data_IF_496062085506
#
_entry.id   IF_496062085506
#
_cell.length_a   1.000
_cell.length_b   1.000
_cell.length_c   1.000
_cell.angle_alpha   90.00
_cell.angle_beta   90.00
_cell.angle_gamma   90.00
#
_symmetry.space_group_name_H-M   'P 1'
#
loop_
_entity.id
_entity.type
_entity.pdbx_description
1 polymer ?
#
# COMPACT_ATOMS: atom_id res chain seq x y z
N UNK A 1 -22.40 -44.83 -14.39
CA UNK A 1 -23.05 -44.77 -13.33
C UNK A 1 -22.24 -45.25 -11.90
N UNK A 2 -21.29 -44.59 -11.74
CA UNK A 2 -20.57 -44.86 -10.23
C UNK A 2 -21.12 -43.98 -9.34
N UNK A 3 -21.21 -44.04 -7.82
CA UNK A 3 -21.86 -43.68 -6.94
C UNK A 3 -20.86 -42.68 -6.25
N UNK A 4 -21.21 -41.48 -5.77
CA UNK A 4 -20.16 -40.89 -4.90
C UNK A 4 -20.49 -41.29 -3.21
N UNK A 5 -19.07 -41.88 -2.97
CA UNK A 5 -19.06 -41.58 -1.57
C UNK A 5 -17.81 -40.71 -1.04
N UNK A 6 -18.04 -39.25 -0.70
CA UNK A 6 -17.51 -38.57 0.04
C UNK A 6 -17.17 -38.52 1.82
N UNK A 7 -16.14 -38.35 2.12
CA UNK A 7 -15.65 -38.53 3.47
C UNK A 7 -14.91 -36.88 3.88
N UNK A 8 -15.22 -36.43 5.01
CA UNK A 8 -15.08 -35.11 4.90
C UNK A 8 -13.29 -34.47 5.07
N UNK A 9 -12.89 -33.45 4.74
CA UNK A 9 -11.59 -33.04 5.45
C UNK A 9 -10.60 -33.90 4.03
N UNK A 10 -9.70 -32.22 3.83
CA UNK A 10 -9.33 -31.39 2.29
C UNK A 10 -10.16 -32.90 1.28
N UNK A 11 -10.15 -31.67 0.10
CA UNK A 11 -11.09 -32.16 -1.22
C UNK A 11 -9.63 -31.85 -2.39
N UNK A 12 -9.73 -33.25 -2.91
CA UNK A 12 -8.94 -33.67 -3.47
C UNK A 12 -9.80 -33.22 -5.10
N UNK A 13 -9.19 -32.26 -5.96
CA UNK A 13 -9.79 -31.92 -7.14
C UNK A 13 -8.85 -32.43 -8.44
N UNK A 14 -9.30 -33.08 -9.43
CA UNK A 14 -8.52 -32.88 -10.74
C UNK A 14 -8.30 -31.56 -11.02
N UNK A 15 -7.51 -30.73 -11.29
CA UNK A 15 -7.20 -29.25 -11.47
C UNK A 15 -6.60 -29.45 -12.55
N UNK A 16 -7.19 -28.44 -13.60
CA UNK A 16 -6.12 -27.82 -14.75
C UNK A 16 -5.31 -27.19 -13.99
N UNK A 17 -4.04 -27.09 -14.03
CA UNK A 17 -3.43 -26.34 -12.93
C UNK A 17 -2.31 -25.67 -14.57
N UNK A 18 -1.82 -24.81 -13.71
CA UNK A 18 -1.49 -23.51 -14.75
C UNK A 18 -0.40 -23.04 -14.12
N UNK A 19 0.83 -23.42 -14.84
CA UNK A 19 2.61 -23.09 -14.10
C UNK A 19 2.69 -21.36 -13.98
N UNK A 20 3.26 -21.02 -13.72
CA UNK A 20 3.76 -19.57 -13.46
C UNK A 20 5.02 -19.53 -14.59
N UNK A 21 5.29 -18.68 -15.61
CA UNK A 21 6.50 -18.38 -16.38
C UNK A 21 7.61 -18.01 -15.56
N UNK A 22 8.56 -18.90 -15.66
CA UNK A 22 9.70 -18.40 -15.72
C UNK A 22 10.23 -17.29 -16.56
N UNK A 23 10.91 -16.05 -17.12
CA UNK A 23 11.44 -15.60 -17.72
C UNK A 23 12.44 -16.25 -18.46
N UNK A 24 11.95 -17.08 -20.18
CA UNK A 24 13.14 -17.72 -21.01
C UNK A 24 12.61 -18.83 -21.24
N UNK A 25 12.02 -19.87 -20.84
CA UNK A 25 11.55 -20.98 -21.58
C UNK A 25 10.07 -20.72 -22.59
N UNK A 26 10.61 -21.41 -23.51
CA UNK A 26 9.85 -21.90 -24.82
C UNK A 26 9.84 -23.24 -24.66
N UNK A 27 8.82 -24.15 -24.36
CA UNK A 27 8.33 -25.30 -24.74
C UNK A 27 6.79 -25.55 -24.88
N UNK A 28 6.65 -26.11 -25.70
CA UNK A 28 5.29 -26.91 -26.41
C UNK A 28 4.96 -28.19 -25.59
N UNK A 29 4.34 -28.25 -24.32
CA UNK A 29 3.88 -28.99 -23.65
C UNK A 29 2.45 -29.26 -24.36
N UNK A 30 2.62 -30.80 -24.80
CA UNK A 30 1.45 -31.09 -24.88
C UNK A 30 0.71 -31.90 -23.99
N UNK A 31 -0.09 -31.45 -23.12
CA UNK A 31 -1.09 -31.69 -22.08
C UNK A 31 -0.99 -30.67 -20.87
N UNK A 32 -2.30 -30.55 -19.47
CA UNK A 32 -2.19 -30.00 -18.56
C UNK A 32 -1.40 -30.23 -17.39
N UNK A 33 -1.00 -31.85 -17.38
CA UNK A 33 0.00 -32.74 -16.38
C UNK A 33 1.53 -33.10 -17.16
N UNK A 34 1.86 -32.80 -17.87
CA UNK A 34 3.35 -32.99 -17.91
C UNK A 34 4.05 -31.99 -17.65
N UNK A 35 4.66 -31.94 -16.18
CA UNK A 35 5.97 -31.14 -16.21
C UNK A 35 6.10 -30.37 -14.87
N UNK A 36 4.73 -30.91 -13.85
CA UNK A 36 4.57 -30.26 -12.40
C UNK A 36 4.89 -31.32 -11.68
N UNK A 37 5.78 -30.97 -10.90
CA UNK A 37 6.44 -31.37 -9.47
C UNK A 37 6.10 -31.30 -8.44
N UNK A 38 6.22 -31.67 -7.27
CA UNK A 38 6.01 -31.23 -5.92
C UNK A 38 6.75 -30.23 -6.13
N UNK A 39 6.17 -29.20 -5.44
CA UNK A 39 6.95 -28.18 -5.06
C UNK A 39 6.60 -27.21 -5.96
N UNK A 40 6.04 -27.20 -6.92
CA UNK A 40 5.84 -26.21 -8.39
C UNK A 40 4.70 -25.58 -7.71
N UNK A 41 4.87 -23.91 -8.04
CA UNK A 41 3.69 -22.76 -7.84
C UNK A 41 2.58 -23.02 -8.81
N UNK A 42 1.43 -23.20 -8.55
CA UNK A 42 0.15 -23.26 -9.35
C UNK A 42 -0.91 -22.22 -9.22
N UNK A 43 -1.76 -21.82 -10.25
CA UNK A 43 -3.00 -20.97 -9.74
C UNK A 43 -4.23 -22.28 -9.88
N UNK A 44 -5.16 -21.59 -8.87
CA UNK A 44 -6.08 -22.51 -9.17
C UNK A 44 -6.98 -21.37 -9.96
N UNK A 45 -7.53 -22.20 -11.21
CA UNK A 45 -8.59 -21.33 -11.99
C UNK A 45 -9.98 -21.94 -11.84
N UNK A 46 -10.18 -23.04 -11.11
CA UNK A 46 -11.51 -23.14 -11.06
C UNK A 46 -12.55 -22.47 -10.57
N UNK A 47 -13.46 -21.59 -11.13
CA UNK A 47 -14.30 -20.76 -11.05
C UNK A 47 -15.03 -21.55 -9.45
N UNK A 48 -15.95 -22.95 -9.53
CA UNK A 48 -16.24 -23.40 -8.85
C UNK A 48 -15.29 -23.79 -7.19
N UNK A 49 -13.99 -23.74 -7.34
CA UNK A 49 -12.91 -23.88 -5.99
C UNK A 49 -13.56 -22.14 -5.18
N UNK A 50 -13.45 -23.12 -3.86
CA UNK A 50 -13.04 -21.77 -2.67
C UNK A 50 -11.59 -21.01 -3.12
N UNK A 51 -10.86 -21.79 -3.66
CA UNK A 51 -9.61 -21.18 -3.84
C UNK A 51 -9.66 -20.53 -5.25
N UNK A 52 -10.67 -20.24 -5.90
CA UNK A 52 -10.01 -19.33 -7.47
C UNK A 52 -9.75 -18.57 -7.18
N UNK A 53 -8.42 -18.29 -7.81
CA UNK A 53 -7.52 -17.16 -7.57
C UNK A 53 -6.70 -17.46 -7.03
N UNK A 54 -6.00 -17.94 -5.71
CA UNK A 54 -5.53 -18.31 -5.06
C UNK A 54 -4.25 -18.93 -5.79
N UNK A 55 -3.30 -18.67 -5.12
CA UNK A 55 -1.25 -19.51 -5.32
C UNK A 55 -1.85 -20.68 -4.47
N UNK A 56 -1.41 -22.07 -5.04
CA UNK A 56 -1.06 -23.27 -4.24
C UNK A 56 0.58 -23.92 -4.47
N UNK A 57 0.46 -24.99 -4.02
CA UNK A 57 2.07 -25.39 -4.12
C UNK A 57 1.29 -27.03 -4.50
N UNK A 58 2.12 -27.65 -5.66
CA UNK A 58 1.50 -29.10 -5.55
C UNK A 58 2.49 -29.78 -4.47
N UNK A 59 1.60 -30.89 -4.42
CA UNK A 59 2.12 -31.94 -3.51
C UNK A 59 2.66 -33.00 -3.43
N UNK A 60 1.64 -33.51 -4.73
CA UNK A 60 1.96 -34.76 -5.16
C UNK A 60 2.20 -34.57 -6.92
N UNK A 61 2.78 -34.99 -7.20
CA UNK A 61 3.04 -35.51 -8.86
C UNK A 61 2.26 -36.77 -9.57
N UNK A 62 1.38 -36.61 -10.62
CA UNK A 62 1.17 -37.89 -10.59
C UNK A 62 2.49 -38.96 -11.51
N UNK A 63 3.55 -38.79 -10.99
CA UNK A 63 4.79 -39.64 -11.42
C UNK A 63 4.90 -40.23 -10.11
N UNK A 64 4.59 -39.85 -9.27
CA UNK A 64 4.89 -41.08 -8.00
C UNK A 64 3.60 -41.91 -7.24
N UNK A 65 2.71 -41.74 -7.92
CA UNK A 65 1.05 -42.80 -7.45
C UNK A 65 1.08 -43.60 -8.99
N UNK A 66 0.39 -44.49 -8.67
CA UNK A 66 -0.73 -45.17 -9.50
C UNK A 66 -1.59 -44.41 -10.44
N UNK A 67 -2.18 -43.78 -9.54
CA UNK A 67 -3.15 -43.03 -10.09
C UNK A 67 -2.87 -41.62 -10.33
N UNK A 68 -3.19 -41.22 -11.20
CA UNK A 68 -2.91 -39.76 -12.62
C UNK A 68 -3.21 -38.55 -11.84
N UNK A 69 -4.12 -38.86 -10.92
CA UNK A 69 -4.27 -37.37 -10.35
C UNK A 69 -3.01 -36.26 -9.28
N UNK A 70 -3.09 -35.05 -10.14
CA UNK A 70 -2.49 -34.46 -9.57
C UNK A 70 -2.92 -33.30 -8.16
N UNK A 71 -2.47 -33.70 -7.21
CA UNK A 71 -2.67 -32.71 -6.21
C UNK A 71 -1.90 -31.66 -5.47
N UNK A 72 -2.56 -30.42 -5.64
CA UNK A 72 -2.03 -29.11 -4.92
C UNK A 72 -2.24 -28.39 -3.81
N UNK A 73 -1.75 -27.95 -3.23
CA UNK A 73 -2.63 -27.73 -1.24
C UNK A 73 -2.39 -25.92 -1.86
N UNK A 74 -3.74 -25.25 -1.76
CA UNK A 74 -3.65 -23.91 -1.83
C UNK A 74 -4.22 -22.90 -0.46
N UNK A 75 -3.40 -22.38 0.01
CA UNK A 75 -3.33 -21.35 1.37
C UNK A 75 -4.52 -20.60 0.86
N UNK A 76 -5.39 -21.18 0.83
CA UNK A 76 -6.92 -20.03 1.05
C UNK A 76 -6.69 -19.18 2.19
N UNK A 77 -6.55 -17.72 1.53
CA UNK A 77 -6.99 -16.69 2.43
C UNK A 77 -8.01 -16.34 3.41
N UNK A 78 -8.30 -15.80 4.23
CA UNK A 78 -8.85 -15.55 5.67
C UNK A 78 -10.28 -15.62 4.85
N UNK A 79 -10.87 -16.31 5.21
CA UNK A 79 -12.71 -16.25 5.12
C UNK A 79 -13.05 -15.42 5.28
N UNK A 80 -13.93 -15.19 4.31
CA UNK A 80 -14.35 -13.59 4.68
C UNK A 80 -15.11 -12.75 5.88
N UNK A 81 -15.55 -13.65 6.68
CA UNK A 81 -16.04 -13.81 8.28
C UNK A 81 -15.02 -13.30 8.85
N UNK A 82 -13.51 -14.08 8.93
CA UNK A 82 -12.29 -13.50 9.62
C UNK A 82 -11.71 -12.76 9.06
N UNK A 83 -11.61 -12.56 8.25
CA UNK A 83 -11.29 -10.93 7.53
C UNK A 83 -12.44 -9.72 8.15
N UNK A 84 -13.52 -9.79 7.86
CA UNK A 84 -14.33 -8.93 8.26
C UNK A 84 -14.03 -8.72 9.74
N UNK A 85 -13.78 -9.89 10.99
CA UNK A 85 -13.56 -10.14 12.54
C UNK A 85 -12.16 -9.12 11.99
N UNK A 86 -10.69 -9.62 11.36
CA UNK A 86 -9.98 -8.82 11.95
C UNK A 86 -9.97 -7.30 11.27
N UNK A 87 -10.36 -6.91 10.27
CA UNK A 87 -10.88 -5.45 10.27
C UNK A 87 -11.48 -4.78 11.45
N UNK A 88 -12.34 -5.67 11.90
CA UNK A 88 -13.36 -4.54 12.88
C UNK A 88 -12.19 -4.72 14.33
N UNK A 89 -11.21 -5.64 14.31
CA UNK A 89 -10.21 -5.38 15.29
C UNK A 89 -9.61 -4.32 15.51
N UNK A 90 -8.84 -4.23 14.11
CA UNK A 90 -7.75 -3.16 13.52
C UNK A 90 -8.71 -1.86 13.85
N UNK A 91 -9.95 -2.02 13.59
CA UNK A 91 -10.82 -0.79 13.61
C UNK A 91 -10.97 -0.43 14.91
N UNK A 92 -10.93 -1.50 15.73
CA UNK A 92 -10.84 -1.31 17.10
C UNK A 92 -9.78 -0.68 17.86
N UNK A 93 -8.53 -1.42 17.39
CA UNK A 93 -7.05 -0.85 18.15
C UNK A 93 -7.15 0.71 17.33
N UNK A 94 -7.50 1.12 16.33
CA UNK A 94 -6.86 2.21 15.64
C UNK A 94 -7.87 3.22 16.84
N UNK A 95 -9.34 3.34 16.84
CA UNK A 95 -10.33 3.38 17.55
C UNK A 95 -9.75 3.78 19.10
N UNK A 96 -9.39 3.02 19.36
CA UNK A 96 -8.73 3.07 20.76
C UNK A 96 -7.37 4.13 21.13
N UNK A 97 -6.57 3.84 19.68
CA UNK A 97 -4.98 5.26 20.08
C UNK A 97 -5.72 5.75 19.28
N UNK A 98 -6.15 6.60 18.52
CA UNK A 98 -7.14 7.91 18.21
C UNK A 98 -7.95 8.55 19.72
N UNK A 99 -8.07 7.90 20.31
CA UNK A 99 -8.86 8.33 21.63
C UNK A 99 -7.73 8.86 22.95
N UNK A 100 -6.70 8.25 22.35
CA UNK A 100 -5.57 9.17 23.69
C UNK A 100 -4.69 9.89 22.66
N UNK A 101 -4.80 10.95 21.51
CA UNK A 101 -4.32 11.73 21.07
C UNK A 101 -4.68 12.67 20.87
N UNK A 102 -3.79 13.75 20.95
CA UNK A 102 -4.75 15.41 21.43
C UNK A 102 -4.93 15.28 19.60
N UNK A 103 -5.99 16.45 18.97
CA UNK A 103 -6.18 16.78 18.23
C UNK A 103 -6.43 18.09 17.84
N UNK A 104 -5.23 18.70 16.57
CA UNK A 104 -4.99 19.77 16.45
C UNK A 104 -5.85 20.71 14.79
N UNK A 105 -6.53 21.56 14.86
CA UNK A 105 -6.73 21.85 13.88
C UNK A 105 -5.69 22.68 13.09
N UNK A 106 -5.74 22.49 11.78
CA UNK A 106 -4.77 23.68 10.92
C UNK A 106 -4.08 24.59 11.32
N UNK A 107 -4.91 25.48 12.01
CA UNK A 107 -4.54 26.72 12.65
C UNK A 107 -3.63 26.87 13.63
N UNK A 108 -3.92 25.56 14.94
CA UNK A 108 -3.33 24.92 15.58
C UNK A 108 -2.15 24.34 15.81
N UNK A 109 -2.09 23.63 14.25
CA UNK A 109 -0.59 23.02 14.03
C UNK A 109 0.26 24.29 13.52
N UNK A 110 -0.06 25.41 12.69
CA UNK A 110 0.30 26.11 12.40
C UNK A 110 1.21 27.39 13.69
N UNK A 111 0.21 27.33 15.05
CA UNK A 111 1.12 28.33 16.68
C UNK A 111 1.75 26.95 17.17
N UNK A 112 1.70 25.95 16.63
CA UNK A 112 2.23 25.25 17.77
C UNK A 112 3.76 25.01 16.77
N UNK A 113 3.50 24.87 15.75
CA UNK A 113 5.30 24.40 14.90
C UNK A 113 6.03 25.82 13.96
N UNK A 114 5.33 27.38 14.50
CA UNK A 114 5.62 28.44 14.26
C UNK A 114 5.64 28.76 12.85
N UNK A 115 5.18 27.92 12.33
CA UNK A 115 4.59 27.98 10.88
C UNK A 115 3.46 28.77 10.03
N UNK A 116 3.86 29.48 8.44
CA UNK A 116 2.51 29.72 8.75
C UNK A 116 1.09 28.97 7.95
N UNK A 117 0.26 29.35 8.33
CA UNK A 117 -0.91 28.18 8.43
C UNK A 117 -0.73 28.05 6.65
N UNK A 118 -0.49 28.94 5.49
CA UNK A 118 -0.16 28.24 3.72
C UNK A 118 1.00 27.40 3.94
N UNK A 119 1.90 27.35 4.83
CA UNK A 119 3.04 26.25 4.74
C UNK A 119 2.57 25.47 5.09
N UNK A 120 1.76 25.49 6.48
CA UNK A 120 0.91 23.97 6.80
C UNK A 120 0.25 23.42 6.13
N UNK A 121 -0.48 24.28 5.12
CA UNK A 121 -1.53 23.50 4.79
C UNK A 121 -0.62 22.86 3.52
N UNK A 122 0.11 23.11 2.65
CA UNK A 122 1.26 22.62 1.59
C UNK A 122 2.21 21.57 1.96
N UNK A 123 2.42 21.59 3.07
CA UNK A 123 3.67 20.62 3.31
C UNK A 123 3.02 19.45 4.19
N UNK A 124 1.46 19.32 4.92
CA UNK A 124 0.47 18.43 5.37
C UNK A 124 0.08 17.51 3.85
N UNK A 125 0.18 18.35 2.90
CA UNK A 125 -0.61 17.55 1.55
C UNK A 125 0.56 17.05 0.75
N UNK A 126 0.50 17.09 -0.24
CA UNK A 126 1.43 16.53 -1.51
C UNK A 126 2.20 17.86 -2.15
N UNK A 127 3.58 17.72 -1.87
CA UNK A 127 4.67 18.68 -2.30
C UNK A 127 5.16 18.11 -3.77
N UNK A 128 4.87 18.23 -4.86
CA UNK A 128 5.70 17.76 -5.83
C UNK A 128 7.44 19.12 -5.95
N UNK A 129 8.15 18.42 -6.05
CA UNK A 129 9.97 18.87 -6.13
C UNK A 129 10.48 18.34 -7.18
N UNK A 130 11.11 19.58 -7.88
CA UNK A 130 12.46 19.14 -9.05
C UNK A 130 13.43 19.27 -8.94
N UNK A 131 14.89 18.63 -9.18
CA UNK A 131 15.52 19.17 -9.22
C UNK A 131 16.21 18.40 -10.99
N UNK A 132 17.43 18.39 -11.11
CA UNK A 132 17.72 18.60 -13.05
C UNK A 132 16.76 17.45 -13.39
N UNK A 133 17.01 15.77 -12.76
CA UNK A 133 16.56 14.86 -13.29
C UNK A 133 15.98 13.84 -12.85
N UNK A 134 15.35 14.66 -11.06
CA UNK A 134 14.58 13.76 -10.25
C UNK A 134 13.43 14.72 -9.97
N UNK A 135 12.38 13.98 -10.21
CA UNK A 135 11.07 14.52 -9.62
C UNK A 135 10.17 13.87 -8.30
N UNK A 136 10.30 14.37 -6.85
CA UNK A 136 9.77 13.88 -5.60
C UNK A 136 8.78 14.58 -5.72
N UNK A 137 7.98 14.04 -4.62
CA UNK A 137 6.87 14.34 -3.64
C UNK A 137 7.36 14.37 -2.17
N UNK A 138 7.87 15.54 -1.70
CA UNK A 138 8.18 15.96 -0.66
C UNK A 138 6.62 16.03 0.67
N UNK A 139 5.80 16.23 0.14
CA UNK A 139 4.91 16.57 1.00
C UNK A 139 4.89 15.54 1.83
N UNK A 140 4.25 15.79 3.14
CA UNK A 140 4.18 14.66 4.49
C UNK A 140 3.02 13.37 3.97
N UNK A 141 1.76 14.11 3.14
CA UNK A 141 1.00 13.32 2.60
C UNK A 141 -0.29 13.09 3.62
N UNK A 142 0.08 14.06 4.86
CA UNK A 142 -1.36 13.54 5.48
C UNK A 142 -2.66 14.17 5.39
N UNK A 143 -2.72 14.76 4.42
CA UNK A 143 -4.41 15.48 3.58
C UNK A 143 -3.86 15.31 1.95
N UNK A 144 -4.86 13.93 1.93
CA UNK A 144 -5.07 13.44 0.91
C UNK A 144 -6.36 13.18 0.47
N UNK A 145 -6.99 13.63 -1.12
CA UNK A 145 -8.57 13.59 -1.22
C UNK A 145 -8.02 12.07 -2.47
N UNK A 146 -8.90 11.38 -2.30
CA UNK A 146 -8.97 10.31 -3.47
C UNK A 146 -10.58 11.05 -4.22
N UNK A 147 -9.74 11.37 -5.72
CA UNK A 147 -11.46 11.86 -5.93
C UNK A 147 -11.97 11.15 -7.16
N UNK A 148 -13.31 10.83 -6.96
CA UNK A 148 -13.90 9.78 -7.79
C UNK A 148 -15.52 10.26 -8.42
N UNK A 149 -14.72 11.22 -9.34
CA UNK A 149 -15.66 12.01 -10.18
C UNK A 149 -15.80 13.28 -9.21
N UNK A 150 -17.38 14.16 -9.20
CA UNK A 150 -17.49 15.05 -8.29
C UNK A 150 -17.01 15.02 -6.60
N UNK A 151 -17.24 13.42 -6.07
CA UNK A 151 -16.77 13.04 -4.99
C UNK A 151 -15.27 13.24 -4.56
N UNK A 152 -15.09 13.63 -3.40
CA UNK A 152 -13.54 14.06 -2.65
C UNK A 152 -13.88 12.75 -1.45
N UNK A 153 -13.13 11.55 -1.52
CA UNK A 153 -13.06 10.67 -0.38
C UNK A 153 -11.51 10.95 0.49
N UNK A 154 -12.07 11.69 1.27
CA UNK A 154 -10.76 11.54 2.53
C UNK A 154 -9.82 10.91 2.77
N UNK A 155 -8.44 10.41 2.11
CA UNK A 155 -7.41 9.42 2.88
C UNK A 155 -6.94 9.76 3.96
N UNK A 156 -7.26 9.42 5.09
CA UNK A 156 -6.99 9.55 6.32
C UNK A 156 -5.82 8.78 6.81
N UNK A 157 -4.36 9.24 7.01
CA UNK A 157 -3.50 8.08 8.05
C UNK A 157 -3.99 7.83 9.18
N UNK A 158 -3.86 6.72 9.61
CA UNK A 158 -4.00 6.75 11.21
C UNK A 158 -2.75 6.94 11.71
N UNK A 159 -4.28 7.70 12.64
CA UNK A 159 -2.80 8.68 14.19
C UNK A 159 -2.26 9.57 13.96
N UNK A 160 -2.36 10.27 12.42
CA UNK A 160 -1.46 11.50 11.96
C UNK A 160 -2.83 12.20 11.43
N UNK A 161 -3.69 11.86 11.01
CA UNK A 161 -5.19 12.39 10.26
C UNK A 161 -6.11 12.51 10.42
N UNK A 162 -7.21 13.04 10.30
CA UNK A 162 -8.77 12.74 10.62
C UNK A 162 -9.19 13.61 10.26
N UNK A 163 -10.62 13.11 9.49
CA UNK A 163 -11.34 14.11 8.34
C UNK A 163 -12.91 14.13 9.66
N UNK A 164 -12.76 15.78 10.49
CA UNK A 164 -14.20 15.80 11.10
C UNK A 164 -14.88 17.03 10.41
N UNK A 165 -16.40 16.52 10.11
CA UNK A 165 -17.40 17.53 9.29
C UNK A 165 -16.19 18.32 8.01
N UNK A 166 -16.21 19.71 8.05
CA UNK A 166 -15.92 20.37 6.89
C UNK A 166 -13.86 20.59 7.64
N UNK A 167 -13.64 20.70 8.46
CA UNK A 167 -12.08 20.53 8.59
C UNK A 167 -11.19 19.42 8.47
N UNK A 168 -9.90 19.35 8.70
CA UNK A 168 -8.46 18.37 8.95
C UNK A 168 -8.29 18.90 10.01
N UNK A 169 -8.28 17.64 10.76
CA UNK A 169 -7.37 17.36 11.57
C UNK A 169 -6.02 16.93 11.75
N UNK A 170 -4.86 17.46 12.83
CA UNK A 170 -4.00 16.88 13.24
C UNK A 170 -3.87 15.85 14.55
N UNK A 171 -3.01 14.60 14.54
CA UNK A 171 -2.25 14.66 15.87
C UNK A 171 -1.61 14.73 17.05
N UNK A 172 -0.75 15.04 17.89
CA UNK A 172 0.22 15.67 18.23
C UNK A 172 1.40 14.77 17.88
N UNK A 173 1.38 13.64 17.12
CA UNK A 173 2.30 13.06 16.02
C UNK A 173 2.70 13.74 15.14
N UNK A 174 1.36 14.28 14.79
CA UNK A 174 1.59 14.72 13.20
C UNK A 174 2.41 15.98 13.28
N UNK A 175 2.34 16.25 14.34
CA UNK A 175 2.80 18.31 14.87
C UNK A 175 4.05 17.49 15.01
N UNK A 176 4.52 16.70 16.25
CA UNK A 176 6.04 15.99 16.16
C UNK A 176 6.63 16.02 14.83
N UNK A 177 6.13 15.43 13.79
CA UNK A 177 7.12 14.57 13.08
C UNK A 177 7.23 16.21 12.24
N UNK A 178 6.19 17.04 11.84
CA UNK A 178 6.41 18.32 11.13
C UNK A 178 7.52 19.28 12.19
N UNK A 179 7.58 19.42 13.30
CA UNK A 179 8.50 19.81 13.65
C UNK A 179 10.06 19.29 12.86
N UNK A 180 9.80 18.07 13.68
CA UNK A 180 11.25 17.25 12.95
C UNK A 180 11.74 17.10 11.58
N UNK A 181 10.67 17.73 11.07
CA UNK A 181 10.99 17.41 9.28
C UNK A 181 11.01 19.01 8.86
N UNK A 182 10.65 19.92 9.91
CA UNK A 182 11.26 21.52 9.83
C UNK A 182 13.04 21.53 10.18
N UNK A 183 13.28 20.85 11.50
CA UNK A 183 14.44 21.03 11.73
C UNK A 183 15.74 20.36 10.88
N UNK A 184 14.65 19.24 10.68
CA UNK A 184 16.02 18.61 9.10
C UNK A 184 16.33 19.26 8.16
N UNK A 185 15.38 19.54 7.47
CA UNK A 185 15.48 20.48 6.05
C UNK A 185 14.61 21.68 5.67
N UNK A 186 15.28 22.54 6.96
CA UNK A 186 14.80 24.61 6.97
C UNK A 186 14.53 25.23 5.85
N UNK A 187 15.63 24.53 4.60
CA UNK A 187 15.83 25.47 3.95
C UNK A 187 14.41 24.89 2.84
N UNK A 188 13.86 23.57 2.95
CA UNK A 188 12.34 24.02 1.99
C UNK A 188 11.25 24.40 2.57
N UNK A 189 11.42 24.72 3.93
CA UNK A 189 9.93 25.95 4.53
C UNK A 189 10.61 27.37 4.13
N UNK A 190 11.81 27.35 3.76
CA UNK A 190 12.15 28.82 3.76
C UNK A 190 10.82 29.06 1.68
N UNK A 191 11.71 27.65 1.27
CA UNK A 191 11.00 28.06 -0.44
C UNK A 191 9.52 27.74 -0.22
N UNK A 192 9.20 26.99 0.83
CA UNK A 192 7.39 26.76 0.95
C UNK A 192 6.87 28.40 0.93
N UNK A 193 7.24 28.98 1.93
CA UNK A 193 7.08 30.22 2.61
C UNK A 193 6.75 31.29 0.89
N UNK A 194 8.08 30.92 0.42
CA UNK A 194 8.10 32.14 -1.02
C UNK A 194 7.71 31.59 -2.24
N UNK A 195 7.11 30.64 -2.27
CA UNK A 195 6.36 29.74 -3.73
C UNK A 195 5.00 30.15 -3.84
N UNK A 196 5.13 30.43 -5.77
CA UNK A 196 3.57 31.50 -5.51
C UNK A 196 2.81 29.94 -6.18
N UNK A 197 1.04 30.49 -6.28
CA UNK A 197 -0.17 29.45 -6.20
C UNK A 197 -0.08 28.76 -7.80
N UNK A 198 1.19 29.60 -8.99
CA UNK A 198 0.93 28.70 -10.32
C UNK A 198 2.33 27.88 -9.98
N UNK A 199 2.90 27.66 -8.96
CA UNK A 199 4.12 27.30 -9.56
C UNK A 199 3.54 25.70 -8.68
N UNK A 200 3.89 24.56 -10.48
CA UNK A 200 3.05 23.23 -10.35
C UNK A 200 4.16 22.61 -9.35
N UNK A 201 5.36 22.75 -9.82
CA UNK A 201 6.90 21.89 -9.00
C UNK A 201 7.78 22.91 -7.83
N UNK A 202 7.92 22.64 -6.82
CA UNK A 202 9.14 23.16 -6.00
C UNK A 202 10.70 23.38 -6.67
N UNK A 203 11.65 24.47 -6.85
CA UNK A 203 12.53 23.73 -7.05
C UNK A 203 13.62 23.43 -6.20
N UNK A 204 14.28 22.44 -6.02
CA UNK A 204 14.65 22.00 -5.06
C UNK A 204 16.52 22.64 -5.01
N UNK A 205 16.71 23.24 -5.64
CA UNK A 205 17.79 24.13 -5.60
C UNK A 205 17.79 25.31 -4.63
N UNK A 206 16.62 25.29 -4.78
CA UNK A 206 16.72 26.95 -3.79
C UNK A 206 16.53 25.96 -2.26
N UNK A 207 16.14 24.90 -2.13
CA UNK A 207 15.81 24.31 -0.43
C UNK A 207 17.38 23.49 0.37
N UNK A 208 17.79 23.00 -1.06
CA UNK A 208 19.61 22.97 -0.62
C UNK A 208 20.44 23.73 -1.45
N UNK A 209 20.82 25.18 -0.79
CA UNK A 209 21.09 25.84 -1.93
C UNK A 209 23.33 25.39 -2.13
N UNK A 210 23.61 24.84 -0.87
CA UNK A 210 24.74 24.01 -0.57
C UNK A 210 25.02 22.85 -0.70
N UNK A 211 24.07 21.86 -1.73
CA UNK A 211 24.57 20.86 -1.90
C UNK A 211 25.02 20.71 -3.18
N UNK A 212 26.04 20.18 -3.76
CA UNK A 212 27.11 19.85 -4.85
C UNK A 212 26.13 18.81 -5.27
N UNK A 213 25.54 18.03 -4.87
CA UNK A 213 24.34 17.16 -5.55
C UNK A 213 22.88 17.04 -5.58
N UNK A 214 22.46 17.80 -6.29
CA UNK A 214 20.78 18.30 -5.70
C UNK A 214 19.67 17.05 -6.20
N UNK A 215 20.28 16.25 -6.94
CA UNK A 215 19.46 14.69 -6.82
C UNK A 215 19.33 13.84 -6.28
N UNK A 216 20.80 13.88 -5.41
CA UNK A 216 21.03 13.22 -4.08
C UNK A 216 20.22 13.74 -3.04
N UNK A 217 20.38 14.75 -3.15
CA UNK A 217 19.64 15.47 -1.63
C UNK A 217 17.88 15.71 -2.21
N UNK A 218 17.59 15.59 -2.93
CA UNK A 218 16.28 15.71 -3.60
C UNK A 218 15.88 13.96 -2.74
N UNK A 219 16.41 13.11 -3.13
CA UNK A 219 16.33 11.53 -2.68
C UNK A 219 16.17 11.61 -1.21
N UNK A 220 16.80 12.11 -0.38
CA UNK A 220 16.98 12.46 0.90
C UNK A 220 15.61 13.15 1.71
N UNK A 221 14.58 13.92 0.87
CA UNK A 221 13.89 14.62 1.30
C UNK A 221 12.20 13.53 1.52
N UNK A 222 12.60 12.79 1.08
CA UNK A 222 11.24 11.87 0.86
C UNK A 222 11.58 10.77 1.83
#
# INVERSE_FOLDING_TARGET
KLLYRLRPTSEYCSLHLVRERKEGEVLLAEGPADGLGAGDPVLCVAEESCAFGQMGVVEQSAQDSDDADLQACFRLGLPADEEQALQQRIQGVIMKQHQTLKWWSLGDVAKNTGLDVYVVKLILGSVMARADNVREDVGMNLMCELWEGEVATPLCLPTYSSRWGNGWWFSDLAVEALIEYRERFPGLFVVLKARKPRDRDLDLRLAVPDSSDTDYAARQLV
#
